data_IF_906640467392
#
_entry.id   IF_906640467392
#
_cell.length_a   1.000
_cell.length_b   1.000
_cell.length_c   1.000
_cell.angle_alpha   90.00
_cell.angle_beta   90.00
_cell.angle_gamma   90.00
#
_symmetry.space_group_name_H-M   'P 1'
#
loop_
_entity.id
_entity.type
_entity.pdbx_description
1 polymer ?
#
# COMPACT_ATOMS: atom_id res chain seq x y z
N UNK A 1 2.39 27.17 19.42
CA UNK A 1 3.67 26.96 20.64
C UNK A 1 3.34 25.82 21.28
N UNK A 2 4.08 24.64 21.16
CA UNK A 2 3.86 23.61 22.12
C UNK A 2 5.59 23.25 22.56
N UNK A 3 5.44 23.52 24.18
CA UNK A 3 6.77 22.81 24.79
C UNK A 3 7.52 23.95 24.01
N UNK A 4 7.65 24.98 23.71
CA UNK A 4 9.09 25.77 23.57
C UNK A 4 9.18 25.86 21.86
N UNK A 5 8.23 25.28 20.73
CA UNK A 5 8.55 24.91 19.80
C UNK A 5 7.15 26.12 19.03
N UNK A 6 7.36 26.70 18.12
CA UNK A 6 6.53 27.28 17.43
C UNK A 6 6.31 26.16 15.56
N UNK A 7 5.26 26.12 15.16
CA UNK A 7 4.84 25.11 14.19
C UNK A 7 4.35 25.74 13.52
N UNK A 8 4.83 25.60 12.36
CA UNK A 8 3.60 26.33 10.72
C UNK A 8 3.50 24.96 10.11
N UNK A 9 2.15 25.25 9.80
CA UNK A 9 1.62 24.46 8.55
C UNK A 9 1.52 25.57 7.34
N UNK A 10 2.39 24.84 6.50
CA UNK A 10 2.47 25.63 5.19
C UNK A 10 2.53 25.34 3.73
N UNK A 11 1.17 25.42 3.25
CA UNK A 11 0.58 24.81 1.89
C UNK A 11 1.96 25.13 0.86
N UNK A 12 2.48 24.34 0.28
CA UNK A 12 3.81 23.96 -0.47
C UNK A 12 3.15 24.75 -1.75
N UNK A 13 3.67 25.85 -2.17
CA UNK A 13 2.94 26.74 -3.41
C UNK A 13 3.18 26.31 -4.80
N UNK A 14 2.03 26.03 -5.85
CA UNK A 14 2.31 25.52 -7.07
C UNK A 14 3.57 25.74 -8.10
N UNK A 15 5.01 25.04 -8.37
CA UNK A 15 5.54 25.51 -9.13
C UNK A 15 5.33 25.09 -10.50
N UNK A 16 6.27 26.11 -11.24
CA UNK A 16 6.80 25.60 -12.91
C UNK A 16 7.12 24.46 -13.22
N UNK A 17 8.56 24.01 -12.46
CA UNK A 17 9.58 23.54 -12.81
C UNK A 17 9.59 22.25 -11.49
N UNK A 18 9.37 21.22 -12.33
CA UNK A 18 9.64 19.96 -11.29
C UNK A 18 11.08 19.69 -11.04
N UNK A 19 11.77 20.19 -10.21
CA UNK A 19 12.78 20.37 -9.38
C UNK A 19 12.86 20.61 -7.46
N UNK A 20 13.92 20.17 -7.33
CA UNK A 20 14.35 20.35 -5.70
C UNK A 20 14.35 22.30 -5.92
N UNK A 21 14.02 22.70 -4.24
CA UNK A 21 13.41 24.37 -3.69
C UNK A 21 13.97 24.07 -2.48
N UNK A 22 14.80 25.10 -2.35
CA UNK A 22 15.15 25.53 -1.20
C UNK A 22 14.02 25.69 -0.23
N UNK A 23 14.12 25.14 1.19
CA UNK A 23 12.83 25.83 1.81
C UNK A 23 13.46 27.01 2.73
N UNK A 24 13.01 28.15 2.56
CA UNK A 24 13.82 29.27 3.20
C UNK A 24 12.26 30.13 4.17
N UNK A 25 12.74 29.70 5.15
CA UNK A 25 11.88 30.37 6.93
C UNK A 25 12.69 31.22 7.14
N UNK A 26 11.70 32.72 6.97
CA UNK A 26 12.08 34.08 7.40
C UNK A 26 10.95 34.95 8.03
N UNK A 27 11.74 35.31 9.63
CA UNK A 27 11.25 36.24 10.10
C UNK A 27 11.74 37.94 10.85
N UNK A 28 11.12 38.55 10.51
CA UNK A 28 11.98 39.61 10.22
C UNK A 28 13.31 39.47 9.50
N UNK A 29 14.03 40.10 10.45
CA UNK A 29 16.02 40.13 10.01
C UNK A 29 16.40 38.84 10.38
N UNK A 30 15.78 37.91 10.55
CA UNK A 30 16.39 36.59 10.74
C UNK A 30 15.46 35.59 9.70
N UNK A 31 16.75 34.79 9.24
CA UNK A 31 16.32 33.53 7.71
C UNK A 31 16.86 32.58 7.98
N UNK A 32 16.18 31.58 7.58
CA UNK A 32 16.69 29.75 7.55
C UNK A 32 17.06 29.17 6.35
N UNK A 33 17.60 28.51 5.93
CA UNK A 33 17.39 27.97 4.48
C UNK A 33 17.65 26.00 4.51
N UNK A 34 16.86 25.53 4.45
CA UNK A 34 17.07 24.39 4.09
C UNK A 34 17.17 23.93 2.47
N UNK A 35 18.19 23.59 2.21
CA UNK A 35 18.83 23.50 0.87
C UNK A 35 18.31 22.35 0.25
N UNK A 36 17.71 22.41 -0.68
CA UNK A 36 16.95 21.14 -1.73
C UNK A 36 15.17 20.40 -0.93
N UNK A 37 15.01 20.78 0.47
CA UNK A 37 14.23 20.65 1.40
C UNK A 37 12.62 19.76 0.29
N UNK A 38 12.62 20.59 -0.58
CA UNK A 38 11.11 20.59 -1.05
C UNK A 38 11.36 19.96 -2.42
N UNK A 39 10.57 18.74 -2.91
CA UNK A 39 11.10 18.15 -4.36
C UNK A 39 9.58 17.89 -4.70
N UNK A 40 9.73 18.77 -6.07
CA UNK A 40 8.14 19.00 -7.17
C UNK A 40 8.75 17.90 -8.11
N UNK A 41 8.29 16.46 -8.28
CA UNK A 41 8.39 15.56 -9.17
C UNK A 41 6.94 15.15 -9.64
N UNK A 42 6.94 15.33 -11.08
CA UNK A 42 5.84 13.85 -11.83
C UNK A 42 5.94 12.60 -10.64
N UNK A 43 4.51 12.03 -10.49
CA UNK A 43 4.53 10.47 -9.72
C UNK A 43 5.21 9.53 -11.09
N UNK A 44 6.56 8.93 -10.58
CA UNK A 44 6.78 7.43 -11.53
C UNK A 44 6.26 6.53 -11.35
N UNK A 45 6.02 6.09 -12.87
CA UNK A 45 5.50 4.61 -12.94
C UNK A 45 6.10 3.75 -12.10
N UNK A 46 5.48 2.53 -11.73
CA UNK A 46 6.26 1.84 -11.20
C UNK A 46 5.89 0.48 -10.99
N UNK A 47 6.88 -0.65 -11.17
CA UNK A 47 6.58 -1.93 -11.87
C UNK A 47 6.46 -3.01 -10.29
N UNK A 48 5.12 -3.84 -10.12
CA UNK A 48 4.89 -4.15 -8.86
C UNK A 48 4.44 -4.93 -8.84
N UNK A 49 5.83 -6.37 -7.78
CA UNK A 49 5.54 -7.70 -7.87
C UNK A 49 4.85 -7.79 -6.45
N UNK A 50 3.54 -8.12 -6.38
CA UNK A 50 3.13 -8.65 -4.68
C UNK A 50 3.40 -10.42 -5.07
N UNK A 51 4.57 -10.56 -3.84
CA UNK A 51 4.87 -11.94 -3.76
C UNK A 51 3.97 -12.34 -2.27
N UNK A 52 3.41 -13.05 -2.24
CA UNK A 52 2.47 -13.29 -0.95
C UNK A 52 2.85 -15.17 -0.49
N UNK A 53 3.07 -14.95 0.89
CA UNK A 53 2.85 -16.07 1.71
C UNK A 53 1.81 -17.01 1.61
N UNK A 54 1.79 -18.23 1.15
CA UNK A 54 0.57 -19.07 1.34
C UNK A 54 1.27 -20.64 2.19
N UNK A 55 2.16 -20.50 2.73
CA UNK A 55 2.24 -21.06 4.05
C UNK A 55 1.18 -21.90 4.67
N UNK A 56 1.09 -23.12 5.34
CA UNK A 56 0.11 -23.91 5.82
C UNK A 56 0.05 -22.84 7.32
N UNK A 57 0.93 -21.91 7.76
CA UNK A 57 0.67 -21.29 8.62
C UNK A 57 -0.24 -19.98 8.41
N UNK A 58 -0.17 -19.73 7.65
CA UNK A 58 -1.46 -18.44 6.84
C UNK A 58 -2.89 -19.06 7.16
N UNK A 59 -3.09 -20.45 7.18
CA UNK A 59 -4.71 -20.54 7.64
C UNK A 59 -4.99 -20.63 9.00
N UNK A 60 -4.43 -20.70 9.72
CA UNK A 60 -4.13 -20.65 11.28
C UNK A 60 -3.69 -20.23 11.92
N UNK A 61 -3.98 -19.65 13.51
CA UNK A 61 -5.63 -19.73 14.24
C UNK A 61 -6.68 -19.14 13.22
N UNK A 62 -6.72 -17.75 12.60
CA UNK A 62 -7.73 -17.81 11.84
C UNK A 62 -6.87 -17.50 10.80
N UNK A 63 -8.20 -17.23 9.54
CA UNK A 63 -7.79 -17.54 8.41
C UNK A 63 -6.92 -16.06 7.88
N UNK A 64 -5.17 -15.52 8.34
CA UNK A 64 -4.56 -14.46 7.93
C UNK A 64 -4.75 -14.67 6.37
N UNK A 65 -4.60 -15.89 5.65
CA UNK A 65 -4.90 -15.79 4.05
C UNK A 65 -5.74 -15.12 3.75
N UNK A 66 -6.85 -14.91 4.25
CA UNK A 66 -7.91 -14.22 3.60
C UNK A 66 -8.10 -12.64 3.73
N UNK A 67 -7.35 -12.39 5.64
CA UNK A 67 -7.01 -11.26 5.35
C UNK A 67 -5.95 -9.91 4.48
N UNK A 68 -4.91 -11.43 4.28
CA UNK A 68 -3.79 -11.01 3.05
C UNK A 68 -4.24 -10.60 2.10
N UNK A 69 -5.15 -11.50 1.23
CA UNK A 69 -5.54 -11.27 0.08
C UNK A 69 -6.87 -10.13 -0.19
N UNK A 70 -7.65 -9.52 0.78
CA UNK A 70 -8.77 -8.36 1.24
C UNK A 70 -6.85 -7.17 0.88
N UNK A 71 -6.49 -7.20 1.43
CA UNK A 71 -5.15 -5.96 1.86
C UNK A 71 -4.38 -5.91 0.50
N UNK A 72 -3.91 -6.75 -0.29
CA UNK A 72 -3.65 -7.08 -1.42
C UNK A 72 -4.19 -7.05 -2.80
N UNK A 73 -5.40 -7.03 -2.48
CA UNK A 73 -6.19 -6.70 -3.39
C UNK A 73 -6.46 -5.15 -3.22
N UNK A 74 -7.21 -4.40 -2.22
CA UNK A 74 -6.81 -3.04 -1.95
C UNK A 74 -5.47 -2.01 -2.39
N UNK A 75 -4.14 -2.75 -2.45
CA UNK A 75 -2.97 -2.65 -2.75
C UNK A 75 -2.99 -2.31 -4.26
N UNK A 76 -3.63 -3.31 -5.41
CA UNK A 76 -3.72 -3.27 -6.60
C UNK A 76 -4.58 -2.59 -7.15
N UNK A 77 -5.95 -1.75 -6.35
CA UNK A 77 -6.20 -0.73 -6.56
C UNK A 77 -5.95 0.30 -6.10
N UNK A 78 -4.78 0.53 -5.59
CA UNK A 78 -3.98 1.76 -5.65
C UNK A 78 -2.84 2.39 -6.57
N UNK A 79 -3.11 1.26 -7.74
CA UNK A 79 -2.07 1.77 -9.25
C UNK A 79 -3.12 2.43 -9.98
N UNK A 80 -2.13 2.89 -10.92
CA UNK A 80 -3.26 3.58 -12.24
C UNK A 80 -2.30 3.03 -13.88
N UNK A 81 -2.83 3.45 -14.68
CA UNK A 81 -2.23 3.52 -15.73
C UNK A 81 -0.97 4.37 -16.10
N UNK A 82 0.05 3.66 -16.37
CA UNK A 82 1.17 3.58 -16.72
C UNK A 82 2.14 2.64 -15.82
N UNK A 83 1.24 2.22 -14.25
CA UNK A 83 2.31 1.16 -13.79
C UNK A 83 2.32 -0.05 -14.31
N UNK A 84 2.87 -1.06 -13.91
CA UNK A 84 2.98 -2.44 -13.47
C UNK A 84 2.37 -3.33 -12.34
N UNK A 85 1.62 -3.75 -12.67
CA UNK A 85 1.11 -5.09 -11.77
C UNK A 85 1.28 -6.69 -12.06
N UNK A 86 1.64 -7.28 -10.81
CA UNK A 86 2.00 -9.18 -11.29
C UNK A 86 1.90 -9.53 -9.96
N UNK A 87 1.68 -10.61 -9.69
CA UNK A 87 1.17 -11.86 -8.66
C UNK A 87 1.83 -12.91 -8.68
N UNK A 88 2.71 -13.26 -7.91
CA UNK A 88 3.20 -14.41 -6.95
C UNK A 88 2.67 -14.71 -5.84
N UNK A 89 2.55 -16.12 -5.62
CA UNK A 89 2.43 -16.89 -4.41
C UNK A 89 3.50 -17.86 -3.69
N UNK A 90 4.10 -18.13 -3.01
CA UNK A 90 4.76 -19.31 -2.30
C UNK A 90 4.62 -19.86 -1.39
N UNK A 91 5.07 -21.35 -1.34
CA UNK A 91 5.74 -21.73 -0.15
C UNK A 91 6.97 -22.76 -0.58
N UNK A 92 7.24 -24.00 -0.22
CA UNK A 92 7.87 -24.85 -0.27
C UNK A 92 7.87 -25.37 -1.92
N UNK A 93 6.85 -25.84 -2.67
CA UNK A 93 6.77 -26.73 -3.99
C UNK A 93 7.06 -25.56 -4.84
N UNK A 94 7.42 -25.99 -6.53
CA UNK A 94 7.45 -25.03 -7.41
C UNK A 94 6.03 -24.43 -7.66
N UNK A 95 5.58 -23.31 -7.15
CA UNK A 95 4.76 -22.45 -6.85
C UNK A 95 3.73 -21.76 -8.18
N UNK A 96 3.02 -20.93 -8.82
CA UNK A 96 2.47 -20.70 -9.75
C UNK A 96 3.20 -19.21 -9.73
N UNK A 97 3.95 -18.70 -10.58
CA UNK A 97 3.05 -17.75 -11.00
C UNK A 97 1.83 -16.70 -11.46
N UNK A 98 0.92 -16.38 -10.37
CA UNK A 98 -0.48 -16.49 -10.75
C UNK A 98 -0.85 -15.06 -11.54
N UNK A 99 -0.09 -14.22 -11.79
CA UNK A 99 -0.22 -13.00 -12.34
C UNK A 99 0.89 -12.59 -13.05
N UNK A 100 1.34 -12.71 -14.24
CA UNK A 100 2.64 -12.45 -14.87
C UNK A 100 2.30 -10.75 -14.82
N UNK A 101 3.59 -9.76 -14.69
CA UNK A 101 3.78 -8.44 -14.77
C UNK A 101 3.41 -8.23 -16.03
N UNK A 102 2.85 -7.02 -15.58
CA UNK A 102 1.89 -6.63 -17.05
C UNK A 102 1.39 -5.07 -16.63
N UNK A 103 0.97 -4.82 -17.38
CA UNK A 103 0.61 -3.27 -17.55
C UNK A 103 -0.65 -2.92 -16.79
N UNK A 104 -0.93 -2.20 -15.64
CA UNK A 104 -2.38 -1.62 -15.01
C UNK A 104 -3.45 -1.45 -15.65
N UNK A 105 -4.37 -1.99 -15.99
CA UNK A 105 -5.77 -1.67 -16.58
C UNK A 105 -6.96 -2.17 -15.77
N UNK A 106 -8.41 -1.50 -16.76
CA UNK A 106 -9.08 -2.76 -16.20
C UNK A 106 -9.33 -4.04 -16.20
N UNK A 107 -8.39 -4.57 -17.16
CA UNK A 107 -8.39 -6.11 -17.34
C UNK A 107 -7.61 -6.63 -16.81
N UNK A 108 -6.27 -6.27 -16.43
CA UNK A 108 -5.63 -6.65 -15.86
C UNK A 108 -5.60 -6.67 -14.16
N UNK A 109 -5.75 -5.63 -13.77
CA UNK A 109 -6.79 -5.39 -12.48
C UNK A 109 -7.61 -6.59 -12.04
N UNK A 110 -8.73 -6.50 -12.82
CA UNK A 110 -9.25 -7.68 -12.41
C UNK A 110 -8.61 -9.42 -12.45
N UNK A 111 -8.12 -9.56 -13.57
CA UNK A 111 -6.82 -10.44 -13.42
C UNK A 111 -6.48 -11.01 -12.33
N UNK A 112 -5.67 -9.49 -11.30
CA UNK A 112 -4.68 -9.61 -10.11
C UNK A 112 -5.88 -9.89 -9.47
N UNK A 113 -7.24 -9.29 -9.13
CA UNK A 113 -7.97 -9.74 -8.41
C UNK A 113 -8.60 -10.83 -7.90
N UNK A 114 -8.63 -11.67 -9.33
CA UNK A 114 -8.99 -13.35 -9.52
C UNK A 114 -7.78 -14.47 -8.73
N UNK A 115 -6.09 -13.51 -9.03
CA UNK A 115 -5.08 -14.22 -8.90
C UNK A 115 -5.05 -14.29 -7.46
N UNK A 116 -5.35 -13.29 -6.98
CA UNK A 116 -5.24 -13.22 -5.39
C UNK A 116 -5.75 -13.80 -5.06
N UNK A 117 -7.32 -13.50 -5.24
CA UNK A 117 -8.56 -14.64 -4.69
C UNK A 117 -8.42 -15.91 -4.28
N UNK A 118 -7.90 -16.54 -5.91
CA UNK A 118 -7.57 -18.07 -6.05
C UNK A 118 -6.47 -18.54 -5.20
N UNK A 119 -5.43 -18.05 -4.16
CA UNK A 119 -4.16 -18.22 -3.65
C UNK A 119 -5.16 -19.37 -2.59
N UNK A 120 -3.89 -20.53 -2.04
CA UNK A 120 -4.59 -21.30 -1.27
C UNK A 120 -3.65 -21.67 -0.43
N UNK A 121 -3.86 -21.91 1.35
CA UNK A 121 -2.75 -21.49 1.94
C UNK A 121 -2.36 -23.34 2.43
N UNK A 122 -1.03 -23.83 2.37
CA UNK A 122 -0.31 -24.80 2.29
C UNK A 122 0.69 -25.18 2.24
N UNK A 123 1.25 -26.14 2.87
CA UNK A 123 3.13 -26.47 2.41
C UNK A 123 3.93 -25.81 3.50
N UNK A 124 5.15 -25.62 3.30
CA UNK A 124 5.92 -25.02 3.81
C UNK A 124 6.53 -23.65 3.62
N UNK A 125 7.60 -22.93 3.89
CA UNK A 125 7.67 -21.36 3.26
C UNK A 125 9.07 -21.45 2.84
N UNK A 126 9.09 -20.84 1.55
CA UNK A 126 10.25 -20.91 1.02
C UNK A 126 10.55 -19.73 0.31
N UNK A 127 10.74 -18.41 1.45
CA UNK A 127 10.85 -16.58 1.00
C UNK A 127 11.73 -16.52 -0.09
N UNK A 128 13.20 -17.29 -0.21
CA UNK A 128 13.92 -16.74 -1.50
C UNK A 128 13.40 -17.41 -3.39
N UNK A 129 12.61 -18.43 -2.95
CA UNK A 129 12.00 -18.63 -4.20
C UNK A 129 11.07 -17.51 -4.36
N UNK A 130 10.08 -17.08 -3.75
CA UNK A 130 8.88 -16.09 -3.94
C UNK A 130 9.80 -14.68 -4.15
N UNK A 131 10.95 -13.96 -3.68
CA UNK A 131 11.52 -13.20 -4.04
C UNK A 131 12.27 -13.42 -5.10
N UNK A 132 12.73 -14.63 -5.63
CA UNK A 132 12.96 -15.03 -7.09
C UNK A 132 12.43 -14.69 -7.97
N UNK A 133 11.15 -15.19 -7.73
CA UNK A 133 9.94 -15.35 -8.95
C UNK A 133 9.64 -13.85 -9.24
N UNK A 134 9.78 -13.03 -7.98
CA UNK A 134 9.71 -11.32 -8.49
C UNK A 134 10.37 -10.35 -9.19
N UNK A 135 11.25 -10.95 -8.83
CA UNK A 135 12.44 -10.35 -9.69
C UNK A 135 12.61 -10.97 -11.03
N UNK A 136 12.24 -12.21 -10.89
CA UNK A 136 12.47 -13.28 -12.74
C UNK A 136 11.52 -12.00 -13.29
N UNK A 137 9.91 -11.97 -12.53
CA UNK A 137 8.91 -10.95 -13.62
C UNK A 137 9.83 -9.95 -13.78
N UNK A 138 10.42 -9.76 -13.03
CA UNK A 138 10.52 -7.78 -13.22
C UNK A 138 11.63 -7.76 -14.45
N UNK A 139 12.64 -8.61 -14.06
CA UNK A 139 13.42 -8.88 -15.69
C UNK A 139 13.40 -8.89 -16.38
N UNK A 140 12.24 -10.03 -16.87
CA UNK A 140 11.21 -10.58 -17.76
C UNK A 140 10.84 -9.45 -18.56
N UNK A 141 9.76 -8.61 -17.52
CA UNK A 141 8.84 -7.86 -18.24
C UNK A 141 8.78 -6.54 -17.80
N UNK A 142 9.29 -6.38 -16.89
CA UNK A 142 9.62 -4.74 -16.23
C UNK A 142 9.97 -3.50 -17.42
N UNK A 143 9.72 -2.45 -17.18
CA UNK A 143 10.64 -1.37 -17.76
C UNK A 143 11.21 -0.98 -16.93
N UNK A 144 12.49 -0.65 -17.83
CA UNK A 144 13.82 -0.02 -17.24
C UNK A 144 14.14 1.40 -16.83
N UNK A 145 12.60 2.36 -17.34
CA UNK A 145 12.13 3.43 -16.50
C UNK A 145 11.51 4.00 -15.65
N UNK A 146 11.00 2.89 -14.97
CA UNK A 146 10.25 2.27 -13.89
C UNK A 146 11.08 2.31 -12.67
N UNK A 147 10.73 2.74 -11.56
CA UNK A 147 11.15 1.64 -10.17
C UNK A 147 10.15 0.92 -10.32
N UNK A 148 11.60 -0.38 -9.96
CA UNK A 148 10.93 -1.89 -9.30
C UNK A 148 10.93 -1.95 -8.27
N UNK A 149 9.81 -2.76 -7.59
CA UNK A 149 9.36 -3.15 -5.83
C UNK A 149 8.59 -4.53 -6.35
N UNK A 150 9.40 -5.33 -5.10
CA UNK A 150 8.46 -6.63 -4.98
C UNK A 150 7.76 -6.33 -3.62
N UNK A 151 6.76 -6.50 -2.82
CA UNK A 151 6.07 -6.86 -1.64
C UNK A 151 5.92 -8.20 -1.23
N UNK A 152 6.87 -8.51 -0.36
CA UNK A 152 7.12 -9.82 0.97
C UNK A 152 5.78 -9.61 1.57
N UNK A 153 5.18 -10.68 1.98
CA UNK A 153 4.06 -10.76 2.67
C UNK A 153 4.37 -11.84 3.40
N UNK A 154 4.86 -12.23 4.43
CA UNK A 154 5.01 -13.81 5.02
C UNK A 154 4.79 -13.45 6.81
N UNK A 155 4.32 -14.96 7.24
CA UNK A 155 4.10 -15.05 8.61
C UNK A 155 4.79 -15.42 9.15
N UNK A 156 5.73 -16.19 8.55
CA UNK A 156 6.67 -17.53 9.10
C UNK A 156 8.44 -17.19 9.06
N UNK A 157 8.46 -18.53 9.40
CA UNK A 157 10.27 -18.20 9.40
C UNK A 157 10.50 -19.40 8.01
N UNK A 158 11.55 -19.24 7.20
CA UNK A 158 11.90 -19.61 5.83
C UNK A 158 12.18 -21.11 6.65
N UNK A 159 11.26 -22.54 5.72
CA UNK A 159 11.20 -24.25 6.10
C UNK A 159 12.11 -24.75 4.82
N UNK A 160 12.37 -23.80 4.01
CA UNK A 160 12.61 -24.78 2.27
C UNK A 160 13.68 -23.50 1.81
N UNK A 161 14.93 -24.80 1.36
CA UNK A 161 15.60 -23.71 0.05
C UNK A 161 14.61 -22.81 -1.25
N UNK A 162 15.03 -21.92 -1.90
CA UNK A 162 15.92 -21.15 -1.68
C UNK A 162 15.59 -20.01 -0.37
N UNK A 163 16.01 -19.73 0.15
CA UNK A 163 15.94 -19.09 1.27
C UNK A 163 16.68 -17.19 0.98
N UNK A 164 16.29 -16.58 1.92
CA UNK A 164 16.46 -15.17 1.73
C UNK A 164 17.96 -14.67 1.52
N UNK A 165 19.10 -15.61 2.04
CA UNK A 165 20.30 -15.07 1.31
C UNK A 165 20.71 -15.38 0.02
N UNK A 166 19.84 -16.94 -0.31
CA UNK A 166 20.33 -17.10 -1.48
C UNK A 166 19.50 -16.22 -2.78
N UNK A 167 18.91 -15.37 -2.61
CA UNK A 167 17.93 -14.31 -3.07
C UNK A 167 19.11 -12.95 -3.19
N UNK A 168 19.90 -12.81 -2.18
CA UNK A 168 20.18 -11.79 -1.37
C UNK A 168 22.07 -12.20 -2.67
N UNK A 169 22.51 -13.20 -2.51
CA UNK A 169 23.60 -13.38 -3.40
C UNK A 169 23.07 -13.11 -4.62
N UNK A 170 22.01 -13.40 -5.54
CA UNK A 170 21.23 -12.96 -6.57
C UNK A 170 21.39 -11.25 -6.91
N UNK A 171 20.96 -10.95 -5.49
CA UNK A 171 20.60 -9.40 -5.74
C UNK A 171 21.97 -8.65 -5.67
N UNK A 172 22.88 -9.07 -5.05
CA UNK A 172 23.78 -8.01 -5.02
C UNK A 172 24.90 -8.40 -6.63
N UNK A 173 24.98 -9.96 -6.67
CA UNK A 173 25.52 -10.08 -8.36
C UNK A 173 24.93 -8.98 -9.21
N UNK A 174 23.02 -9.00 -9.52
CA UNK A 174 22.92 -8.19 -10.17
C UNK A 174 23.56 -6.23 -10.09
N UNK A 175 23.34 -5.90 -8.73
CA UNK A 175 24.07 -4.74 -8.43
C UNK A 175 25.70 -4.40 -8.56
N UNK A 176 26.41 -5.36 -8.56
CA UNK A 176 27.48 -5.62 -8.96
C UNK A 176 28.08 -5.65 -10.41
N UNK A 177 27.11 -5.83 -11.09
CA UNK A 177 27.22 -6.39 -12.52
C UNK A 177 26.30 -4.52 -13.01
N UNK A 178 25.99 -3.78 -12.59
CA UNK A 178 25.24 -2.41 -12.65
C UNK A 178 23.62 -2.65 -13.10
N UNK A 179 23.19 -3.69 -12.99
CA UNK A 179 22.03 -4.37 -13.48
C UNK A 179 21.14 -3.51 -12.97
N UNK A 180 19.67 -2.76 -12.91
CA UNK A 180 18.15 -2.94 -11.89
C UNK A 180 17.86 -3.99 -10.83
N UNK A 181 17.89 -3.51 -9.81
CA UNK A 181 17.10 -4.52 -9.17
C UNK A 181 16.19 -3.61 -8.23
N UNK A 182 14.96 -4.34 -7.54
CA UNK A 182 13.69 -3.90 -6.91
C UNK A 182 14.14 -3.56 -5.35
N UNK A 183 13.28 -2.79 -5.38
CA UNK A 183 12.80 -2.48 -4.18
C UNK A 183 12.30 -3.74 -3.22
N UNK A 184 12.59 -4.15 -2.03
CA UNK A 184 11.97 -5.23 -1.41
C UNK A 184 11.38 -4.81 -0.17
N UNK A 185 9.89 -4.89 0.01
CA UNK A 185 9.07 -4.08 0.94
C UNK A 185 8.61 -5.42 1.47
N UNK A 186 8.73 -5.35 2.77
CA UNK A 186 7.98 -6.59 3.53
C UNK A 186 7.41 -6.37 5.08
N UNK A 187 6.42 -7.46 4.44
CA UNK A 187 4.92 -7.42 6.05
C UNK A 187 5.20 -8.66 6.55
N UNK A 188 5.81 -8.35 7.90
CA UNK A 188 5.39 -9.00 8.70
C UNK A 188 4.37 -9.55 9.20
N UNK A 189 3.93 -10.97 9.40
CA UNK A 189 2.36 -10.80 9.97
C UNK A 189 3.11 -11.75 11.29
N UNK A 190 1.96 -11.78 12.59
CA UNK A 190 1.73 -12.62 13.70
C UNK A 190 3.17 -12.67 14.45
N UNK A 191 3.44 -13.10 15.61
CA UNK A 191 4.41 -13.18 16.33
C UNK A 191 5.51 -14.18 15.52
N UNK A 192 5.26 -15.35 15.18
CA UNK A 192 5.96 -16.03 14.64
C UNK A 192 7.25 -15.73 12.81
N UNK A 193 6.62 -14.47 12.65
CA UNK A 193 7.08 -14.11 11.43
C UNK A 193 8.56 -13.67 11.81
N UNK A 194 9.66 -14.10 10.72
CA UNK A 194 10.86 -13.92 11.01
C UNK A 194 11.57 -12.59 10.90
N UNK A 195 11.32 -11.78 11.52
CA UNK A 195 11.10 -10.72 11.49
C UNK A 195 12.24 -10.02 11.36
N UNK A 196 13.49 -10.14 11.94
CA UNK A 196 15.17 -9.87 11.86
C UNK A 196 15.41 -9.70 10.25
N UNK A 197 14.91 -10.93 9.78
CA UNK A 197 15.50 -11.03 8.32
C UNK A 197 14.95 -10.56 7.72
N UNK A 198 13.34 -10.64 7.60
CA UNK A 198 12.78 -9.30 6.58
C UNK A 198 12.84 -8.17 6.61
N UNK A 199 13.34 -7.56 8.29
CA UNK A 199 13.97 -6.32 8.44
C UNK A 199 15.53 -6.33 7.59
N UNK A 200 16.04 -6.47 7.98
CA UNK A 200 17.80 -7.30 7.32
C UNK A 200 17.37 -6.79 5.62
N UNK A 201 16.17 -7.79 5.27
CA UNK A 201 16.09 -8.03 3.81
C UNK A 201 15.97 -6.45 2.76
N UNK A 202 14.65 -5.92 3.73
CA UNK A 202 14.59 -4.36 3.25
C UNK A 202 14.94 -3.35 3.21
N UNK A 203 16.14 -3.72 4.49
CA UNK A 203 17.27 -2.61 4.87
C UNK A 203 18.34 -3.00 3.29
N UNK A 204 18.62 -4.07 3.26
CA UNK A 204 19.71 -4.27 2.17
C UNK A 204 19.11 -4.00 0.79
N UNK A 205 17.78 -4.27 0.44
CA UNK A 205 17.32 -3.57 -0.72
C UNK A 205 16.71 -2.21 -0.92
N UNK A 206 16.93 -1.35 -0.10
CA UNK A 206 16.76 -0.71 0.44
C UNK A 206 14.83 -0.22 0.29
N UNK A 207 14.25 -1.00 0.70
CA UNK A 207 12.64 -1.04 0.38
C UNK A 207 12.24 -0.69 2.10
N UNK A 208 11.27 -0.99 2.69
CA UNK A 208 10.80 -0.85 4.23
C UNK A 208 10.19 -1.92 4.68
N UNK A 209 10.40 -1.99 5.93
CA UNK A 209 9.86 -3.26 6.62
C UNK A 209 8.34 -2.75 7.44
N UNK A 210 7.33 -3.49 7.68
CA UNK A 210 6.13 -2.76 8.08
C UNK A 210 5.62 -4.48 8.76
N UNK A 211 5.49 -4.12 10.22
CA UNK A 211 4.62 -5.37 11.08
C UNK A 211 3.15 -4.98 11.26
N UNK A 212 2.48 -6.28 11.18
CA UNK A 212 0.91 -6.60 11.16
C UNK A 212 0.66 -7.33 12.49
N UNK A 213 -0.04 -6.97 13.55
CA UNK A 213 0.12 -8.12 14.90
C UNK A 213 -1.38 -8.43 13.96
N UNK A 214 -1.21 -10.00 14.46
CA UNK A 214 -2.12 -11.28 14.11
C UNK A 214 -3.36 -11.11 14.88
N UNK A 215 -4.40 -11.38 14.69
CA UNK A 215 -5.95 -11.26 15.45
C UNK A 215 -5.64 -11.81 16.93
N UNK A 216 -6.18 -11.31 17.83
CA UNK A 216 -5.97 -11.51 19.18
C UNK A 216 -4.94 -11.48 19.91
N UNK A 217 -3.82 -10.88 19.38
CA UNK A 217 -2.32 -10.15 19.99
C UNK A 217 -2.84 -8.96 20.52
N UNK A 218 -3.83 -7.98 20.23
CA UNK A 218 -3.93 -7.17 20.64
C UNK A 218 -5.23 -6.36 22.06
N UNK A 219 -5.94 -7.75 22.64
CA UNK A 219 -6.83 -8.30 23.55
C UNK A 219 -8.12 -7.01 23.70
N UNK A 220 -8.03 -6.11 22.97
CA UNK A 220 -9.26 -4.99 22.83
C UNK A 220 -10.28 -6.03 22.05
N UNK A 221 -11.27 -5.53 22.43
CA UNK A 221 -12.88 -5.99 21.17
C UNK A 221 -12.84 -5.11 19.91
N UNK A 222 -12.34 -5.90 18.97
CA UNK A 222 -12.07 -5.77 17.63
C UNK A 222 -10.83 -6.27 17.01
N UNK A 223 -11.20 -7.13 16.54
CA UNK A 223 -9.75 -7.82 15.95
C UNK A 223 -9.71 -6.93 14.30
N UNK A 224 -8.73 -6.03 14.23
CA UNK A 224 -8.90 -4.90 13.29
C UNK A 224 -8.07 -5.37 11.85
N UNK A 225 -7.23 -6.33 12.24
CA UNK A 225 -6.20 -7.04 11.52
C UNK A 225 -6.13 -6.73 10.18
N UNK A 226 -7.53 -7.15 9.48
CA UNK A 226 -8.16 -6.76 7.81
C UNK A 226 -7.58 -5.27 7.54
N UNK A 227 -7.68 -4.42 8.55
CA UNK A 227 -7.72 -2.72 8.41
C UNK A 227 -5.75 -2.82 8.47
N UNK A 228 -5.42 -3.16 9.70
CA UNK A 228 -4.24 -2.91 10.21
C UNK A 228 -3.22 -3.27 8.92
N UNK A 229 -3.72 -4.75 8.13
CA UNK A 229 -2.72 -5.09 6.92
C UNK A 229 -3.40 -3.88 5.62
N UNK A 230 -4.83 -3.67 5.48
CA UNK A 230 -4.70 -2.49 4.56
C UNK A 230 -3.75 -1.55 4.80
N UNK A 231 -3.99 -0.91 5.72
CA UNK A 231 -3.15 0.60 6.42
C UNK A 231 -1.52 0.12 5.64
N UNK A 232 -1.09 -1.28 6.30
CA UNK A 232 0.55 -1.15 6.17
C UNK A 232 0.93 -1.77 4.56
N UNK A 233 -0.42 -1.90 4.09
CA UNK A 233 -0.38 -2.09 2.38
C UNK A 233 -0.42 -0.50 1.87
N UNK A 234 -1.48 0.05 2.41
CA UNK A 234 -1.00 1.66 2.10
C UNK A 234 0.30 2.60 2.15
N UNK A 235 0.59 2.66 3.46
CA UNK A 235 2.04 2.87 4.09
C UNK A 235 3.47 2.63 2.69
N UNK A 236 3.46 1.33 2.47
CA UNK A 236 3.99 0.69 1.41
C UNK A 236 3.54 1.29 0.21
N UNK A 237 2.68 1.46 -0.59
CA UNK A 237 1.98 2.16 -1.74
C UNK A 237 2.04 3.49 -1.92
N UNK A 238 2.32 4.28 -0.75
CA UNK A 238 2.70 6.01 -0.38
C UNK A 238 4.30 5.71 -0.47
N UNK A 239 5.15 5.01 -0.29
CA UNK A 239 6.44 4.50 -0.03
C UNK A 239 7.16 4.98 -1.00
N UNK A 240 6.13 3.84 -2.33
CA UNK A 240 6.71 3.36 -3.36
C UNK A 240 6.65 4.35 -4.48
N UNK A 241 5.38 5.62 -4.60
CA UNK A 241 4.46 6.24 -5.33
C UNK A 241 5.23 7.72 -4.58
N UNK A 242 5.83 8.14 -3.77
CA UNK A 242 6.27 9.09 -2.53
C UNK A 242 5.20 9.73 -2.66
N UNK A 243 4.05 9.58 -2.22
CA UNK A 243 2.60 9.90 -1.88
C UNK A 243 2.99 10.67 -0.17
N UNK A 244 2.07 11.42 0.29
CA UNK A 244 2.31 11.75 1.48
C UNK A 244 0.93 11.42 2.02
N UNK A 245 0.86 11.06 3.31
CA UNK A 245 -0.66 10.79 4.01
C UNK A 245 -1.16 12.02 4.80
N UNK A 246 -2.33 12.30 4.26
CA UNK A 246 -2.68 13.39 4.80
C UNK A 246 -3.87 13.20 5.84
N UNK A 247 -4.57 11.73 5.97
CA UNK A 247 -5.47 11.29 6.96
C UNK A 247 -5.22 10.02 6.94
N UNK A 248 -5.44 9.71 8.02
CA UNK A 248 -5.82 8.44 9.16
C UNK A 248 -6.99 8.50 9.59
N UNK A 249 -8.01 7.55 9.49
CA UNK A 249 -9.19 7.63 9.96
C UNK A 249 -9.21 6.37 10.49
N UNK A 250 -9.88 5.98 11.88
CA UNK A 250 -10.79 4.74 11.85
C UNK A 250 -12.42 5.51 12.54
N UNK A 251 -13.60 4.60 11.92
CA UNK A 251 -14.82 4.61 12.85
C UNK A 251 -15.67 3.90 12.39
N UNK A 252 -17.30 3.98 13.11
CA UNK A 252 -17.87 2.83 13.01
C UNK A 252 -19.20 3.95 12.10
N UNK A 253 -19.00 3.13 10.93
CA UNK A 253 -20.09 3.73 9.90
C UNK A 253 -21.42 3.26 10.83
N UNK A 254 -22.20 5.02 10.40
CA UNK A 254 -23.56 5.16 10.84
C UNK A 254 -24.36 5.47 9.94
N UNK A 255 -26.01 5.47 9.83
CA UNK A 255 -27.16 5.53 8.83
C UNK A 255 -27.11 7.33 8.70
N UNK A 256 -27.46 7.71 9.77
CA UNK A 256 -28.36 9.12 10.12
C UNK A 256 -27.40 9.68 11.51
N UNK A 257 -26.51 10.68 11.36
CA UNK A 257 -26.00 11.02 10.09
C UNK A 257 -24.89 10.40 10.08
N UNK A 258 -24.51 10.68 8.46
CA UNK A 258 -23.86 9.84 8.12
C UNK A 258 -22.19 10.21 8.40
N UNK A 259 -21.32 9.42 8.86
CA UNK A 259 -19.58 9.98 9.43
C UNK A 259 -18.80 10.82 7.99
N UNK A 260 -18.64 11.56 8.37
CA UNK A 260 -17.60 12.65 7.52
C UNK A 260 -16.65 12.73 7.92
N UNK A 261 -15.36 12.46 7.05
CA UNK A 261 -13.78 12.82 7.90
C UNK A 261 -13.53 13.96 6.82
N UNK A 262 -13.09 15.13 7.36
CA UNK A 262 -12.64 16.37 6.44
C UNK A 262 -11.30 16.17 6.52
N UNK A 263 -10.23 16.38 5.51
CA UNK A 263 -8.93 16.77 5.66
C UNK A 263 -8.65 18.06 4.31
N UNK A 264 -7.22 18.52 4.42
CA UNK A 264 -7.11 19.26 3.67
C UNK A 264 -6.26 19.06 2.79
N UNK A 265 -6.40 19.49 1.40
CA UNK A 265 -5.40 19.59 0.05
C UNK A 265 -4.96 20.77 -0.56
N UNK A 266 -3.20 20.67 -0.34
CA UNK A 266 -2.80 21.94 -0.85
C UNK A 266 -2.89 21.99 -2.46
N UNK A 267 -2.80 23.66 -2.63
CA UNK A 267 -2.39 23.95 -4.01
C UNK A 267 -1.25 23.66 -4.67
N UNK A 268 -1.78 23.09 -5.74
CA UNK A 268 -0.55 22.34 -6.49
C UNK A 268 -0.40 20.62 -6.16
N UNK A 269 -0.99 19.86 -5.85
CA UNK A 269 -0.94 18.64 -5.62
C UNK A 269 -1.41 18.20 -6.95
N UNK A 270 -0.71 16.85 -7.34
CA UNK A 270 -0.97 16.06 -9.14
C UNK A 270 -1.59 15.10 -8.88
N UNK A 271 -1.73 14.81 -7.95
CA UNK A 271 -3.10 13.68 -7.74
C UNK A 271 -3.25 13.70 -5.91
N UNK A 272 -4.64 13.57 -5.57
CA UNK A 272 -5.26 12.64 -4.30
C UNK A 272 -5.83 11.15 -4.55
N UNK A 273 -5.18 10.51 -3.52
CA UNK A 273 -5.96 9.07 -3.51
C UNK A 273 -6.39 8.74 -2.31
N UNK A 274 -7.69 8.55 -2.06
CA UNK A 274 -8.44 8.14 -0.66
C UNK A 274 -8.74 6.72 -0.87
N UNK A 275 -8.55 6.09 0.24
CA UNK A 275 -9.51 4.76 0.36
C UNK A 275 -10.53 4.42 1.74
N UNK A 276 -11.59 3.89 1.33
CA UNK A 276 -11.87 3.54 2.17
C UNK A 276 -11.93 2.11 2.05
N UNK A 277 -11.04 1.71 3.96
CA UNK A 277 -11.83 0.34 4.04
C UNK A 277 -12.62 -0.09 4.85
N UNK A 278 -13.44 -0.77 4.71
CA UNK A 278 -14.56 -1.59 5.27
C UNK A 278 -14.79 -2.83 5.54
N UNK A 279 -15.98 -3.66 6.06
CA UNK A 279 -16.22 -4.73 6.48
C UNK A 279 -17.37 -5.23 5.58
N UNK A 280 -17.18 -6.63 5.05
CA UNK A 280 -18.08 -6.87 4.22
C UNK A 280 -19.41 -6.61 4.36
N UNK A 281 -20.38 -6.18 4.01
CA UNK A 281 -21.69 -5.94 4.48
C UNK A 281 -22.27 -6.32 3.15
N UNK A 282 -23.96 -6.94 3.18
CA UNK A 282 -24.78 -7.40 2.60
C UNK A 282 -25.09 -7.03 1.04
N UNK A 283 -24.82 -5.20 1.57
CA UNK A 283 -24.99 -4.40 0.03
C UNK A 283 -24.37 -3.33 0.80
N UNK A 284 -23.33 -2.65 -0.23
CA UNK A 284 -22.37 -1.77 -0.78
C UNK A 284 -22.82 -0.51 0.24
N UNK A 285 -21.87 -0.26 0.97
CA UNK A 285 -21.95 1.36 1.79
C UNK A 285 -21.82 1.96 0.96
N UNK A 286 -22.68 3.58 0.89
CA UNK A 286 -22.36 4.71 0.15
C UNK A 286 -21.09 5.45 0.74
N UNK A 287 -20.21 5.57 -0.45
CA UNK A 287 -18.96 6.07 0.01
C UNK A 287 -18.69 6.91 -0.76
N UNK A 288 -18.48 8.68 -0.05
CA UNK A 288 -18.83 9.31 -1.33
C UNK A 288 -17.37 10.57 -0.96
N UNK A 289 -16.55 10.78 -1.64
CA UNK A 289 -15.38 11.90 -1.79
C UNK A 289 -16.39 12.96 -2.46
N UNK A 290 -16.62 14.42 -1.27
CA UNK A 290 -16.71 15.38 -1.91
C UNK A 290 -15.84 16.78 -1.67
N UNK A 291 -15.62 17.53 -2.92
CA UNK A 291 -14.97 18.32 -3.17
C UNK A 291 -15.24 19.77 -2.67
N UNK A 292 -14.32 20.52 -2.46
CA UNK A 292 -14.11 21.76 -1.90
C UNK A 292 -15.40 23.29 -2.58
N UNK A 293 -16.00 22.60 -4.27
CA UNK A 293 -17.23 23.08 -4.29
C UNK A 293 -18.90 22.28 -4.23
N UNK A 294 -18.60 21.48 -3.12
CA UNK A 294 -19.60 20.50 -3.13
C UNK A 294 -19.95 19.56 -4.11
N UNK A 295 -18.81 19.42 -4.91
CA UNK A 295 -19.16 18.06 -6.04
C UNK A 295 -19.05 16.74 -5.88
N UNK A 296 -19.99 15.85 -5.45
CA UNK A 296 -19.88 14.43 -5.58
C UNK A 296 -18.84 13.55 -6.29
N UNK A 297 -17.54 12.75 -6.26
CA UNK A 297 -16.83 12.00 -7.18
C UNK A 297 -17.75 10.12 -6.83
N UNK A 298 -18.32 10.46 -7.88
CA UNK A 298 -18.71 8.73 -7.78
C UNK A 298 -17.99 7.88 -8.40
N UNK A 299 -16.31 7.91 -9.27
CA UNK A 299 -15.98 7.55 -9.42
C UNK A 299 -14.92 6.79 -9.00
N UNK A 300 -15.13 5.69 -8.20
CA UNK A 300 -14.34 4.74 -7.39
C UNK A 300 -13.62 3.57 -8.25
N UNK A 301 -12.41 2.82 -7.46
CA UNK A 301 -12.11 2.17 -7.91
C UNK A 301 -11.79 0.62 -7.15
N UNK A 302 -12.71 -0.25 -6.86
CA UNK A 302 -12.70 -1.08 -5.47
C UNK A 302 -13.37 -2.49 -6.34
N UNK A 303 -13.12 -3.56 -5.45
CA UNK A 303 -13.29 -4.98 -5.37
C UNK A 303 -14.76 -4.45 -4.92
N UNK A 304 -15.85 -5.53 -4.87
CA UNK A 304 -17.01 -5.87 -4.22
C UNK A 304 -16.89 -6.16 -2.75
N UNK A 305 -17.56 -5.15 -1.98
CA UNK A 305 -17.71 -5.52 -0.48
C UNK A 305 -16.78 -4.88 0.17
N UNK A 306 -15.26 -4.72 0.31
CA UNK A 306 -14.45 -4.42 1.22
C UNK A 306 -13.71 -2.85 1.04
N UNK A 307 -13.56 -2.40 0.41
CA UNK A 307 -12.80 -0.83 -0.38
C UNK A 307 -13.29 -0.42 -1.10
N UNK A 308 -13.00 0.79 -1.42
CA UNK A 308 -13.57 1.89 -2.43
C UNK A 308 -12.19 2.56 -2.08
N UNK A 309 -11.24 2.78 -3.54
CA UNK A 309 -10.80 3.95 -4.00
C UNK A 309 -10.83 5.03 -4.83
N UNK A 310 -10.64 6.29 -4.79
CA UNK A 310 -10.89 7.27 -5.21
C UNK A 310 -9.31 7.94 -5.50
N UNK A 311 -9.18 8.18 -7.13
CA UNK A 311 -8.23 9.21 -7.41
C UNK A 311 -9.15 9.99 -8.43
N UNK A 312 -8.14 11.27 -7.77
CA UNK A 312 -8.47 12.96 -8.24
C UNK A 312 -7.03 13.19 -8.73
N UNK A 313 -7.09 13.64 -10.02
CA UNK A 313 -5.66 14.16 -10.97
C UNK A 313 -6.31 15.84 -10.58
N UNK A 314 -5.09 16.39 -10.49
CA UNK A 314 -4.79 17.51 -9.99
C UNK A 314 -6.05 18.02 -8.95
N UNK A 315 -6.33 17.47 -7.58
CA UNK A 315 -7.61 18.08 -6.90
C UNK A 315 -7.29 19.54 -6.82
N UNK A 316 -8.92 19.95 -6.55
CA UNK A 316 -9.17 21.13 -6.00
C UNK A 316 -8.18 21.80 -4.94
N UNK A 317 -7.84 22.62 -4.56
CA UNK A 317 -7.31 23.19 -2.98
C UNK A 317 -8.26 23.31 -2.32
N UNK A 318 -8.23 22.98 -1.23
CA UNK A 318 -9.19 22.86 0.13
C UNK A 318 -9.31 22.17 1.31
N UNK A 319 -10.60 22.37 1.64
CA UNK A 319 -11.37 21.26 2.84
C UNK A 319 -12.05 20.14 1.39
N UNK A 320 -11.70 18.76 1.82
CA UNK A 320 -12.46 17.78 0.85
C UNK A 320 -13.17 17.15 2.03
N UNK A 321 -14.23 16.24 1.88
CA UNK A 321 -14.86 15.39 3.04
C UNK A 321 -14.91 13.98 1.85
N UNK A 322 -15.08 12.62 2.99
CA UNK A 322 -14.99 11.32 2.70
C UNK A 322 -16.29 11.49 3.64
N UNK A 323 -17.44 10.86 3.06
CA UNK A 323 -18.64 10.53 3.76
C UNK A 323 -18.61 8.99 3.59
N UNK A 324 -18.93 8.46 5.10
CA UNK A 324 -19.18 7.60 4.60
C UNK A 324 -20.94 6.54 5.47
N UNK A 325 -21.35 6.20 4.51
CA UNK A 325 -22.97 6.31 4.85
C UNK A 325 -23.35 4.11 5.03
N UNK A 326 -23.95 3.69 6.03
CA UNK A 326 -23.81 2.38 6.60
C UNK A 326 -25.32 2.23 5.52
N UNK A 327 -25.19 0.83 4.48
CA UNK A 327 -26.28 0.37 3.51
C UNK A 327 -27.89 0.40 4.16
N UNK A 328 -28.86 0.57 3.99
CA UNK A 328 -30.25 0.67 4.38
C UNK A 328 -30.34 -1.31 4.59
N UNK A 329 -30.71 -1.24 5.89
CA UNK A 329 -31.42 -2.95 6.19
C UNK A 329 -29.83 -3.67 6.78
N UNK A 330 -28.76 -3.31 6.76
CA UNK A 330 -27.43 -3.36 7.71
C UNK A 330 -27.66 -3.55 9.05
N UNK A 331 -27.50 -5.02 9.80
CA UNK A 331 -28.02 -5.28 11.43
C UNK A 331 -26.72 -4.33 12.07
N UNK A 332 -25.75 -4.31 11.68
CA UNK A 332 -24.66 -3.81 12.02
C UNK A 332 -24.38 -2.35 12.37
N UNK A 333 -24.89 -1.56 12.28
CA UNK A 333 -25.42 -0.16 11.88
C UNK A 333 -26.15 0.69 13.19
N UNK A 334 -25.34 1.17 13.65
CA UNK A 334 -26.39 2.56 14.71
C UNK A 334 -27.39 3.56 13.90
N UNK A 335 -28.48 3.42 14.60
CA UNK A 335 -29.17 5.03 13.94
C UNK A 335 -28.64 5.92 14.61
#
# INVERSE_FOLDING_TARGET
YVQGQYWFVIQAPTQTINTNYDFVASWSVLSDTETNAINYAMRSDTDNMLVIDRSGSMDNPMSKIADAKDAANLYVDSWREGDKIGVASFNCSADPTNLTLRDWNDTSRMSAHTAINGISAGGGTSIGNGLQKGLDQLIDSGDASHQWAVILLSDGNNTCDPNIQDFLDTYEARMDNGDQVPQVHTIAIGADANRPDLENLSNKTGGSYQFAAEPGAKGGAGDDFSRDLAEVYRVVSERITRQQEILLARDIMRRDPPNNHTFMVDGGASELVVAAKFEPFATQPDVALIDPSGTTHEESIGIVGRHEVFRVGAPMPGEWTVQLRCPIGSEFCYE
#
